data_IF_361078857551
#
_entry.id   IF_361078857551
#
_cell.length_a   1.000
_cell.length_b   1.000
_cell.length_c   1.000
_cell.angle_alpha   90.00
_cell.angle_beta   90.00
_cell.angle_gamma   90.00
#
_symmetry.space_group_name_H-M   'P 1'
#
loop_
_entity.id
_entity.type
_entity.pdbx_description
1 polymer ?
#
# COMPACT_ATOMS: atom_id res chain seq x y z
N UNK A 1 -0.16 -20.04 -92.47
CA UNK A 1 0.33 -20.97 -91.34
C UNK A 1 -1.24 -20.78 -90.63
N UNK A 2 -1.93 -20.80 -90.85
CA UNK A 2 -3.28 -21.59 -89.88
C UNK A 2 -3.90 -21.12 -88.36
N UNK A 3 -4.61 -21.43 -88.17
CA UNK A 3 -5.59 -21.02 -86.96
C UNK A 3 -6.12 -20.01 -86.03
N UNK A 4 -6.96 -19.10 -85.73
CA UNK A 4 -7.99 -19.20 -84.87
C UNK A 4 -8.80 -20.18 -84.48
N UNK A 5 -9.77 -20.48 -82.86
CA UNK A 5 -9.86 -19.22 -82.12
C UNK A 5 -10.44 -19.25 -80.99
N UNK A 6 -10.84 -18.56 -80.09
CA UNK A 6 -11.75 -19.21 -78.74
C UNK A 6 -11.45 -17.64 -77.93
N UNK A 7 -12.50 -16.61 -77.92
CA UNK A 7 -13.77 -16.32 -77.55
C UNK A 7 -13.78 -16.01 -75.90
N UNK A 8 -13.81 -14.88 -75.14
CA UNK A 8 -15.52 -14.36 -74.78
C UNK A 8 -15.64 -15.20 -73.26
N UNK A 9 -16.09 -14.09 -72.10
CA UNK A 9 -16.97 -12.76 -72.65
C UNK A 9 -16.94 -12.06 -71.41
N UNK A 10 -17.73 -10.60 -71.17
CA UNK A 10 -18.16 -9.79 -70.82
C UNK A 10 -19.18 -9.73 -70.17
N UNK A 11 -20.34 -8.77 -69.33
CA UNK A 11 -19.54 -7.67 -68.68
C UNK A 11 -20.32 -7.17 -67.52
N UNK A 12 -20.19 -5.89 -67.24
CA UNK A 12 -20.64 -5.13 -65.57
C UNK A 12 -22.55 -5.59 -65.17
N UNK A 13 -22.50 -4.96 -64.44
CA UNK A 13 -24.36 -4.87 -64.14
C UNK A 13 -24.11 -3.87 -62.59
N UNK A 14 -24.47 -2.77 -63.23
CA UNK A 14 -25.20 -1.72 -61.98
C UNK A 14 -26.37 -2.04 -61.17
N UNK A 15 -26.95 -1.85 -59.98
CA UNK A 15 -28.22 -1.63 -59.22
C UNK A 15 -27.99 -1.51 -58.09
N UNK A 16 -28.30 0.15 -56.98
CA UNK A 16 -29.59 0.48 -56.86
C UNK A 16 -30.40 -0.13 -56.27
N UNK A 17 -29.85 -0.29 -54.87
CA UNK A 17 -31.05 -0.37 -53.36
C UNK A 17 -32.29 0.54 -53.10
N UNK A 18 -33.44 -0.19 -53.29
CA UNK A 18 -34.42 0.47 -52.75
C UNK A 18 -35.22 0.33 -51.85
N UNK A 19 -35.82 1.18 -50.74
CA UNK A 19 -36.23 0.54 -49.48
C UNK A 19 -37.55 -0.58 -49.80
N UNK A 20 -37.66 -1.07 -49.02
CA UNK A 20 -38.59 -1.72 -48.72
C UNK A 20 -39.37 -2.30 -46.97
N UNK A 21 -40.47 -1.92 -46.32
CA UNK A 21 -40.04 -1.88 -45.06
C UNK A 21 -41.13 -3.23 -44.80
N UNK A 22 -40.23 -3.41 -43.68
CA UNK A 22 -41.04 -5.07 -43.03
C UNK A 22 -41.73 -4.96 -41.17
N UNK A 23 -42.51 -4.57 -40.63
CA UNK A 23 -42.84 -4.95 -39.25
C UNK A 23 -42.74 -6.38 -38.55
N UNK A 24 -41.70 -5.97 -37.60
CA UNK A 24 -41.76 -6.73 -36.01
C UNK A 24 -42.08 -6.00 -35.52
N UNK A 25 -43.16 -6.12 -34.57
CA UNK A 25 -43.32 -5.53 -32.92
C UNK A 25 -42.45 -6.67 -31.97
N UNK A 26 -41.44 -5.73 -30.98
CA UNK A 26 -41.34 -6.48 -29.77
C UNK A 26 -41.87 -5.61 -28.71
N UNK A 27 -41.90 -6.03 -27.71
CA UNK A 27 -42.46 -5.34 -26.43
C UNK A 27 -41.65 -4.44 -25.78
N UNK A 28 -42.55 -3.44 -25.49
CA UNK A 28 -41.48 -2.59 -24.68
C UNK A 28 -41.65 -2.64 -23.28
N UNK A 29 -41.09 -2.55 -22.12
CA UNK A 29 -41.26 -2.99 -20.40
C UNK A 29 -41.27 -1.09 -20.17
N UNK A 30 -41.26 -0.60 -18.85
CA UNK A 30 -41.40 0.71 -19.09
C UNK A 30 -40.32 1.27 -18.03
N UNK A 31 -39.51 1.98 -19.09
CA UNK A 31 -38.32 3.05 -18.21
C UNK A 31 -39.32 4.55 -17.94
N UNK A 32 -38.55 4.71 -16.67
CA UNK A 32 -39.26 5.69 -15.89
C UNK A 32 -38.30 7.05 -16.13
N UNK A 33 -39.13 7.71 -16.80
CA UNK A 33 -38.50 8.74 -17.25
C UNK A 33 -38.94 10.24 -16.87
N UNK A 34 -37.95 10.71 -15.44
CA UNK A 34 -38.16 11.94 -14.90
C UNK A 34 -38.15 13.48 -15.68
N UNK A 35 -39.36 14.18 -16.04
CA UNK A 35 -39.15 15.43 -16.77
C UNK A 35 -38.96 16.91 -15.34
N UNK A 36 -38.47 17.36 -15.54
CA UNK A 36 -38.08 18.77 -14.76
C UNK A 36 -38.29 20.24 -15.83
N UNK A 37 -39.53 20.39 -15.33
CA UNK A 37 -39.67 21.68 -16.58
C UNK A 37 -39.57 23.18 -15.90
N UNK A 38 -38.41 24.12 -16.61
CA UNK A 38 -38.47 24.91 -16.13
C UNK A 38 -39.68 26.00 -16.73
N UNK A 39 -40.04 26.49 -15.48
CA UNK A 39 -41.45 27.72 -15.43
C UNK A 39 -39.94 28.80 -14.76
N UNK A 40 -41.24 30.03 -15.94
CA UNK A 40 -40.07 31.45 -16.18
C UNK A 40 -40.41 32.74 -15.95
N UNK A 41 -40.28 33.66 -15.20
CA UNK A 41 -40.63 35.20 -15.45
C UNK A 41 -41.46 35.91 -14.09
N UNK A 42 -41.79 36.98 -13.68
CA UNK A 42 -41.21 38.19 -14.04
C UNK A 42 -39.88 39.11 -13.28
N UNK A 43 -39.04 39.85 -13.96
CA UNK A 43 -38.31 40.94 -13.26
C UNK A 43 -38.67 41.86 -12.29
N UNK A 44 -37.40 42.20 -11.08
CA UNK A 44 -37.50 44.12 -10.97
C UNK A 44 -35.82 44.13 -10.69
N UNK A 45 -35.63 45.05 -11.55
CA UNK A 45 -34.63 46.13 -10.91
C UNK A 45 -34.38 47.16 -9.99
N UNK A 46 -34.08 47.36 -9.58
CA UNK A 46 -33.10 48.52 -9.62
C UNK A 46 -31.59 48.25 -8.77
N UNK A 47 -30.30 49.00 -9.80
CA UNK A 47 -29.76 50.24 -9.90
C UNK A 47 -29.43 51.11 -8.61
N UNK A 48 -28.85 51.29 -8.13
CA UNK A 48 -27.21 51.31 -8.42
C UNK A 48 -26.46 51.05 -8.15
N UNK A 49 -24.89 50.89 -8.01
CA UNK A 49 -24.21 52.14 -8.28
C UNK A 49 -22.32 51.91 -9.64
N UNK A 50 -21.78 52.28 -10.04
CA UNK A 50 -19.98 52.63 -10.59
C UNK A 50 -19.27 52.79 -9.13
N UNK A 51 -18.08 52.14 -9.61
CA UNK A 51 -16.87 52.73 -9.20
C UNK A 51 -15.82 51.87 -9.34
N UNK A 52 -14.70 51.64 -10.31
CA UNK A 52 -13.24 51.47 -10.06
C UNK A 52 -12.70 52.74 -10.15
N UNK A 53 -11.12 52.58 -9.51
CA UNK A 53 -10.20 51.34 -9.83
C UNK A 53 -9.26 52.07 -8.32
N UNK A 54 -8.29 50.94 -8.52
CA UNK A 54 -6.77 51.51 -8.42
C UNK A 54 -5.95 49.88 -8.13
N UNK A 55 -4.84 49.95 -8.77
CA UNK A 55 -3.44 49.09 -8.66
C UNK A 55 -2.69 50.38 -7.89
N UNK A 56 -1.41 49.82 -6.75
CA UNK A 56 -0.75 50.23 -6.84
C UNK A 56 0.43 49.80 -5.96
N UNK A 57 1.66 49.15 -6.21
CA UNK A 57 2.29 48.33 -5.43
C UNK A 57 3.15 49.62 -3.94
N UNK A 58 4.00 48.75 -3.10
CA UNK A 58 5.47 49.52 -2.81
C UNK A 58 5.65 48.78 -2.11
N UNK A 59 7.09 48.27 -2.07
CA UNK A 59 7.78 47.55 -1.16
C UNK A 59 8.24 48.43 -0.24
N UNK A 60 8.37 47.98 1.13
CA UNK A 60 10.02 48.38 1.77
C UNK A 60 9.42 47.76 3.31
N UNK A 61 11.10 47.89 3.48
CA UNK A 61 11.21 46.62 5.05
C UNK A 61 11.54 47.67 5.98
N UNK A 62 10.86 46.96 7.59
CA UNK A 62 11.90 47.23 8.02
C UNK A 62 11.69 46.43 9.81
N UNK A 63 12.69 46.07 10.21
CA UNK A 63 12.89 45.32 11.42
C UNK A 63 12.89 46.39 12.83
N UNK A 64 12.19 45.78 13.94
CA UNK A 64 13.61 45.77 14.78
C UNK A 64 12.97 44.39 16.04
N UNK A 65 13.96 45.32 16.63
CA UNK A 65 14.19 43.26 17.67
C UNK A 65 13.50 43.27 19.08
N UNK A 66 14.12 42.82 20.02
CA UNK A 66 14.17 42.03 21.33
C UNK A 66 12.68 41.62 21.96
N UNK A 67 12.94 40.19 22.48
CA UNK A 67 12.95 39.80 24.16
C UNK A 67 11.68 39.66 24.52
N UNK A 68 10.93 38.64 24.70
CA UNK A 68 11.19 37.89 25.87
C UNK A 68 11.00 35.78 25.74
N UNK A 69 11.64 35.79 26.46
CA UNK A 69 11.25 34.15 27.05
C UNK A 69 11.46 34.41 28.34
N UNK A 70 9.92 32.85 28.89
CA UNK A 70 9.97 32.74 30.19
C UNK A 70 10.51 30.72 30.01
N UNK A 71 11.45 30.69 30.55
CA UNK A 71 11.72 29.09 30.78
C UNK A 71 11.13 28.90 32.36
N UNK A 72 10.30 27.63 32.13
CA UNK A 72 10.09 26.73 33.67
C UNK A 72 10.31 25.52 33.28
N UNK A 73 11.47 24.94 34.09
CA UNK A 73 11.79 23.70 34.62
C UNK A 73 11.96 23.66 36.11
N UNK A 74 11.50 22.57 36.32
CA UNK A 74 11.20 22.41 37.79
C UNK A 74 11.75 20.59 38.22
N UNK A 75 12.70 20.61 38.79
CA UNK A 75 13.31 19.27 39.18
C UNK A 75 12.78 19.19 40.46
N UNK A 76 12.53 18.09 41.36
CA UNK A 76 12.66 17.61 42.52
C UNK A 76 13.26 15.87 43.04
N UNK A 77 14.66 16.12 43.70
CA UNK A 77 15.26 14.83 43.81
C UNK A 77 14.83 14.38 45.18
N UNK A 78 14.72 13.27 45.82
CA UNK A 78 15.07 12.85 47.12
C UNK A 78 16.18 12.45 47.48
N UNK A 79 16.76 12.74 48.39
CA UNK A 79 18.14 11.75 49.06
C UNK A 79 17.47 10.93 49.94
N UNK A 80 18.60 9.45 49.53
CA UNK A 80 18.82 8.91 51.20
C UNK A 80 20.22 8.61 51.21
N UNK A 81 20.61 8.13 52.71
CA UNK A 81 21.96 8.29 53.33
C UNK A 81 22.51 6.48 53.58
N UNK A 82 23.89 6.77 53.45
CA UNK A 82 25.04 5.71 53.46
C UNK A 82 25.27 5.17 54.58
N UNK A 83 25.64 3.77 54.79
CA UNK A 83 26.38 3.53 56.05
C UNK A 83 27.80 2.32 55.19
N UNK A 84 28.41 1.92 56.24
CA UNK A 84 29.92 1.36 55.78
C UNK A 84 30.27 -0.15 55.94
N UNK A 85 31.05 -0.90 55.50
CA UNK A 85 32.19 -1.71 55.54
C UNK A 85 32.17 -2.45 57.30
N UNK A 86 32.99 -3.25 57.50
CA UNK A 86 34.29 -3.86 56.68
C UNK A 86 34.44 -5.74 56.91
N UNK A 87 35.33 -6.54 56.04
CA UNK A 87 35.56 -7.46 55.69
C UNK A 87 36.34 -7.75 57.09
N UNK A 88 37.08 -9.50 57.17
CA UNK A 88 38.55 -9.84 56.75
C UNK A 88 37.97 -11.01 56.20
N UNK A 89 39.32 -12.03 55.85
CA UNK A 89 39.44 -13.31 55.77
C UNK A 89 40.70 -13.79 56.40
N UNK A 90 41.45 -15.06 56.16
CA UNK A 90 41.31 -16.65 55.30
C UNK A 90 41.54 -17.66 56.31
N UNK A 91 41.26 -19.05 56.08
CA UNK A 91 42.16 -19.60 56.37
C UNK A 91 41.87 -20.97 55.29
N UNK A 92 42.89 -21.62 54.83
CA UNK A 92 43.51 -22.71 53.80
C UNK A 92 42.72 -24.10 54.17
N UNK A 93 42.76 -25.13 53.59
CA UNK A 93 42.93 -26.32 53.26
C UNK A 93 42.30 -27.56 52.17
N UNK A 94 43.35 -27.95 51.80
CA UNK A 94 42.87 -28.66 50.61
C UNK A 94 42.58 -30.05 50.88
N UNK A 95 41.67 -30.98 49.96
CA UNK A 95 41.94 -32.59 50.13
C UNK A 95 41.19 -32.47 48.53
N UNK A 96 41.45 -34.01 48.02
CA UNK A 96 41.00 -34.75 47.04
C UNK A 96 39.91 -34.93 46.72
N UNK A 97 39.40 -34.98 45.34
CA UNK A 97 38.61 -35.54 44.24
C UNK A 97 37.69 -36.74 44.74
N UNK A 98 36.36 -36.79 44.03
CA UNK A 98 35.96 -37.86 43.87
C UNK A 98 34.64 -37.26 42.65
N UNK A 99 34.95 -38.19 41.33
CA UNK A 99 34.05 -38.29 39.94
C UNK A 99 32.90 -38.68 40.20
N UNK A 100 31.76 -37.88 39.98
CA UNK A 100 31.14 -38.30 39.49
C UNK A 100 29.17 -37.39 38.21
N UNK A 101 29.15 -38.11 37.58
CA UNK A 101 29.02 -37.04 36.38
C UNK A 101 27.28 -36.72 36.03
N UNK A 102 27.15 -35.23 36.21
CA UNK A 102 25.88 -35.02 35.61
C UNK A 102 26.28 -33.32 35.33
N UNK A 103 25.98 -33.47 33.89
CA UNK A 103 25.61 -31.90 33.67
C UNK A 103 24.05 -31.71 33.22
N UNK A 104 23.55 -31.55 34.37
CA UNK A 104 21.92 -30.75 33.62
C UNK A 104 21.72 -29.40 34.64
N UNK A 105 22.83 -28.36 34.28
CA UNK A 105 22.01 -26.89 33.58
C UNK A 105 22.62 -26.09 33.58
N UNK A 106 22.69 -25.46 31.94
CA UNK A 106 23.77 -24.46 31.20
C UNK A 106 22.68 -23.39 31.64
N UNK A 107 23.04 -22.56 31.77
CA UNK A 107 22.26 -21.10 31.81
C UNK A 107 22.10 -20.73 31.00
N UNK A 108 20.64 -19.99 30.33
CA UNK A 108 20.46 -20.31 28.50
C UNK A 108 21.41 -18.73 28.57
N UNK A 109 22.00 -18.38 27.77
CA UNK A 109 22.53 -17.54 26.75
C UNK A 109 21.71 -16.97 25.99
N UNK A 110 21.22 -16.42 25.74
CA UNK A 110 21.00 -15.24 24.76
C UNK A 110 22.30 -15.31 23.55
N UNK A 111 22.23 -16.24 22.80
CA UNK A 111 23.20 -16.10 21.70
C UNK A 111 22.74 -15.59 20.41
N UNK A 112 23.78 -15.10 20.12
CA UNK A 112 23.88 -13.74 18.34
C UNK A 112 22.52 -14.37 17.72
N UNK A 113 21.37 -13.67 17.27
CA UNK A 113 21.13 -13.93 15.90
C UNK A 113 21.53 -14.79 15.03
N UNK A 114 21.65 -15.91 14.28
CA UNK A 114 21.89 -16.40 13.45
C UNK A 114 21.11 -16.34 12.27
N UNK A 115 22.02 -15.37 11.10
CA UNK A 115 21.67 -14.84 10.36
C UNK A 115 21.44 -16.55 9.34
N UNK A 116 20.26 -16.61 8.87
CA UNK A 116 19.59 -18.17 8.01
C UNK A 116 20.23 -17.33 7.01
N UNK A 117 20.89 -18.46 5.92
CA UNK A 117 21.97 -18.19 5.01
C UNK A 117 20.97 -17.86 3.82
N UNK A 118 20.57 -16.78 3.14
CA UNK A 118 19.10 -17.25 1.73
C UNK A 118 18.89 -17.56 1.16
N UNK A 119 20.03 -18.49 0.76
CA UNK A 119 19.96 -19.26 -0.52
C UNK A 119 19.85 -21.23 -0.27
N UNK A 120 19.16 -21.73 0.61
CA UNK A 120 19.19 -23.19 0.63
C UNK A 120 17.90 -23.41 1.54
N UNK A 121 16.90 -23.85 0.85
CA UNK A 121 16.18 -25.26 1.23
C UNK A 121 14.49 -24.98 2.03
N UNK A 122 13.65 -23.94 1.93
CA UNK A 122 12.63 -23.89 2.28
C UNK A 122 12.41 -24.42 3.89
N UNK A 123 13.52 -23.71 5.00
CA UNK A 123 13.47 -23.50 6.47
C UNK A 123 12.13 -22.75 6.55
N UNK A 124 10.82 -22.99 6.95
CA UNK A 124 9.67 -22.58 7.17
C UNK A 124 10.18 -21.11 8.19
N UNK A 125 9.75 -20.18 7.63
CA UNK A 125 9.61 -18.59 8.67
C UNK A 125 9.20 -18.82 9.85
N UNK A 126 9.68 -18.31 10.45
CA UNK A 126 8.39 -17.74 11.62
C UNK A 126 7.34 -17.20 12.04
N UNK A 127 7.83 -15.83 11.97
CA UNK A 127 6.41 -15.01 11.50
C UNK A 127 7.34 -14.07 9.71
N UNK A 128 6.19 -13.47 9.43
CA UNK A 128 6.59 -12.69 8.15
C UNK A 128 5.27 -11.94 7.87
N UNK A 129 5.36 -10.57 7.74
CA UNK A 129 5.09 -9.71 7.81
C UNK A 129 4.23 -9.59 6.40
N UNK A 130 2.69 -9.11 5.97
CA UNK A 130 2.68 -8.71 4.24
C UNK A 130 2.08 -7.77 4.80
N UNK A 131 2.65 -6.72 3.79
CA UNK A 131 2.10 -5.23 3.82
C UNK A 131 1.68 -4.97 2.48
N UNK A 132 0.46 -4.05 2.50
CA UNK A 132 -1.13 -4.14 2.10
C UNK A 132 -0.79 -2.35 1.64
N UNK A 133 -0.81 -2.39 0.44
CA UNK A 133 -0.48 -0.94 -0.18
C UNK A 133 -2.41 -0.64 -1.44
N UNK A 134 -1.66 -0.98 -2.39
CA UNK A 134 -3.13 -0.46 -3.20
C UNK A 134 -3.66 -1.56 -3.55
N UNK A 135 -2.92 -3.38 -3.02
CA UNK A 135 -3.75 -4.57 -3.32
C UNK A 135 -4.23 -5.02 -2.50
N UNK A 136 -4.97 -4.15 -1.89
CA UNK A 136 -6.30 -4.41 -0.91
C UNK A 136 -7.19 -5.76 -1.17
N UNK A 137 -6.81 -6.94 -1.42
CA UNK A 137 -7.74 -8.29 -1.81
C UNK A 137 -6.52 -9.20 -1.60
N UNK A 138 -7.63 -10.43 -0.78
CA UNK A 138 -7.22 -11.88 -0.58
C UNK A 138 -7.16 -12.74 -2.00
N UNK A 139 -8.01 -12.44 -2.94
CA UNK A 139 -8.08 -13.47 -3.92
C UNK A 139 -6.99 -13.11 -5.11
N UNK A 140 -6.37 -13.80 -5.87
CA UNK A 140 -5.37 -13.32 -6.68
C UNK A 140 -4.44 -12.40 -6.68
N UNK A 141 -3.73 -12.82 -5.11
CA UNK A 141 -2.57 -12.11 -3.99
C UNK A 141 -1.26 -13.48 -4.33
N UNK A 142 -0.58 -13.09 -4.91
CA UNK A 142 0.64 -13.66 -4.80
C UNK A 142 1.63 -13.79 -3.26
N UNK A 143 1.78 -12.72 -3.41
CA UNK A 143 2.60 -12.16 -1.96
C UNK A 143 1.99 -12.27 -0.96
N UNK A 144 0.47 -12.64 -0.64
CA UNK A 144 -0.30 -12.99 0.49
C UNK A 144 -0.45 -14.54 0.64
N UNK A 145 -0.24 -15.15 -0.94
CA UNK A 145 -0.28 -16.96 -0.64
C UNK A 145 1.11 -17.38 -0.37
N UNK A 146 2.33 -16.60 -0.96
CA UNK A 146 3.93 -17.03 -0.90
C UNK A 146 3.98 -16.53 0.58
N UNK A 147 3.48 -15.81 1.24
CA UNK A 147 3.67 -15.71 3.12
C UNK A 147 3.16 -16.05 3.42
N UNK A 148 2.39 -17.15 3.44
CA UNK A 148 1.12 -18.01 4.17
C UNK A 148 1.94 -19.24 3.44
N UNK A 149 2.37 -19.63 2.60
CA UNK A 149 3.21 -21.10 2.51
C UNK A 149 4.54 -20.85 3.03
N UNK A 150 5.39 -19.81 3.04
CA UNK A 150 6.67 -19.58 3.22
C UNK A 150 6.69 -19.49 4.93
N UNK A 151 5.84 -19.52 5.73
CA UNK A 151 5.68 -19.03 7.09
C UNK A 151 4.76 -19.69 8.13
N UNK A 152 5.40 -19.95 9.30
CA UNK A 152 4.50 -20.47 10.40
C UNK A 152 3.61 -19.68 11.07
N UNK A 153 3.49 -18.08 10.84
CA UNK A 153 2.41 -17.34 11.03
C UNK A 153 2.59 -16.07 10.31
N UNK A 154 1.53 -15.33 10.11
CA UNK A 154 1.57 -13.87 9.45
C UNK A 154 0.63 -12.79 9.94
N UNK A 155 1.47 -11.88 9.29
CA UNK A 155 0.89 -10.59 9.81
C UNK A 155 0.61 -9.92 8.90
N UNK A 156 -0.78 -10.07 8.61
CA UNK A 156 -1.18 -8.80 7.54
C UNK A 156 -1.26 -7.34 8.25
N UNK A 157 -0.20 -6.28 7.59
CA UNK A 157 0.04 -5.07 8.01
C UNK A 157 -0.81 -3.56 7.32
N UNK A 158 -1.31 -3.05 7.44
CA UNK A 158 -1.42 -1.79 6.72
C UNK A 158 -1.48 -0.28 6.93
N UNK A 159 -0.81 0.76 6.39
CA UNK A 159 -0.34 1.82 7.07
C UNK A 159 -0.30 3.24 6.17
N UNK A 160 -1.82 3.48 7.12
CA UNK A 160 -2.33 4.80 6.46
C UNK A 160 -0.60 6.11 6.74
N UNK A 161 0.31 6.11 5.48
CA UNK A 161 1.47 6.86 5.45
C UNK A 161 0.89 8.76 5.65
N UNK A 162 1.19 9.08 6.08
CA UNK A 162 0.71 10.69 6.75
C UNK A 162 1.22 11.56 5.24
N UNK A 163 2.39 10.56 4.44
CA UNK A 163 2.52 11.85 3.21
C UNK A 163 1.59 11.68 1.97
N UNK A 164 0.80 10.74 2.20
CA UNK A 164 -0.31 10.81 1.29
C UNK A 164 -1.82 11.79 1.20
N UNK A 165 -1.69 12.11 2.43
CA UNK A 165 -2.55 13.37 2.98
C UNK A 165 -2.33 14.38 2.97
N UNK A 166 -0.96 15.11 2.80
CA UNK A 166 -0.32 15.95 2.91
C UNK A 166 -0.90 17.07 1.10
N UNK A 167 -0.28 17.75 0.99
CA UNK A 167 -0.37 18.81 0.14
C UNK A 167 0.47 18.14 -0.94
N UNK A 168 0.07 18.05 -2.46
CA UNK A 168 0.87 17.91 -3.79
C UNK A 168 1.77 19.22 -3.95
N UNK A 169 2.64 18.85 -5.08
CA UNK A 169 4.12 20.06 -5.62
C UNK A 169 3.35 21.16 -5.64
N UNK A 170 2.11 20.48 -6.82
CA UNK A 170 1.07 21.89 -7.23
C UNK A 170 0.42 22.48 -6.18
N UNK A 171 0.11 22.34 -4.94
CA UNK A 171 -0.24 22.68 -3.48
C UNK A 171 -1.92 22.32 -3.32
N UNK A 172 -2.22 21.65 -4.26
CA UNK A 172 -3.53 20.34 -3.92
C UNK A 172 -4.12 19.26 -3.03
N UNK A 173 -4.61 18.76 -2.59
CA UNK A 173 -4.45 17.68 -1.57
C UNK A 173 -3.99 16.67 -2.25
N UNK A 174 -2.94 15.56 -1.78
CA UNK A 174 -2.32 14.55 -2.78
C UNK A 174 -3.36 13.70 -2.40
N UNK A 175 -4.40 13.43 -1.57
CA UNK A 175 -5.76 12.64 -1.59
C UNK A 175 -6.66 13.19 -1.19
N UNK A 176 -7.51 13.49 -1.30
CA UNK A 176 -8.81 14.35 -1.14
C UNK A 176 -10.02 13.33 -0.81
N UNK A 177 -11.21 13.95 0.29
CA UNK A 177 -11.72 13.35 1.34
C UNK A 177 -12.64 11.84 0.57
N UNK A 178 -12.95 12.25 -0.57
CA UNK A 178 -13.81 11.02 -1.49
C UNK A 178 -13.11 9.45 -1.53
N UNK A 179 -11.34 10.05 -1.87
CA UNK A 179 -10.67 8.83 -2.46
C UNK A 179 -10.37 8.29 -0.64
N UNK A 180 -10.17 9.53 0.31
CA UNK A 180 -9.46 8.57 1.39
C UNK A 180 -11.11 8.05 1.80
N UNK A 181 -12.64 8.35 1.51
CA UNK A 181 -13.18 7.55 2.33
C UNK A 181 -13.38 6.12 1.87
N UNK A 182 -13.34 6.13 0.53
CA UNK A 182 -13.15 4.59 -0.34
C UNK A 182 -11.69 3.64 -0.04
N UNK A 183 -11.24 4.34 0.55
CA UNK A 183 -9.80 4.17 1.24
C UNK A 183 -10.00 3.17 2.48
N UNK A 184 -10.60 4.06 3.52
CA UNK A 184 -10.75 3.76 4.44
C UNK A 184 -12.02 2.17 4.41
N UNK A 185 -13.04 3.06 3.66
CA UNK A 185 -14.19 1.45 3.40
C UNK A 185 -13.61 0.34 2.97
N UNK A 186 -12.48 0.21 1.90
CA UNK A 186 -11.54 -0.75 1.51
C UNK A 186 -10.52 -1.77 2.68
N UNK A 187 -9.75 -1.14 3.28
CA UNK A 187 -9.22 -1.21 4.68
C UNK A 187 -10.39 -2.03 5.51
N UNK A 188 -11.19 -1.49 5.94
CA UNK A 188 -12.38 -2.36 6.44
C UNK A 188 -13.05 -3.39 5.61
N UNK A 189 -12.85 -3.14 4.63
CA UNK A 189 -13.87 -4.81 4.33
C UNK A 189 -12.47 -5.76 4.01
N UNK A 190 -10.90 -5.56 3.99
CA UNK A 190 -10.02 -6.57 3.98
C UNK A 190 -10.07 -7.20 5.34
N UNK A 191 -9.87 -6.49 6.09
CA UNK A 191 -9.84 -6.64 8.09
C UNK A 191 -11.08 -7.62 7.68
N UNK A 192 -12.28 -7.65 7.55
CA UNK A 192 -13.37 -8.31 7.75
C UNK A 192 -13.22 -9.64 6.93
N UNK A 193 -12.73 -10.01 5.28
CA UNK A 193 -12.21 -10.68 4.55
C UNK A 193 -11.48 -11.58 5.26
N UNK A 194 -10.34 -11.04 5.79
CA UNK A 194 -9.14 -11.85 6.72
C UNK A 194 -9.43 -12.24 8.10
N UNK A 195 -10.24 -11.79 9.06
CA UNK A 195 -10.88 -12.39 10.02
C UNK A 195 -11.78 -13.53 9.83
N UNK A 196 -12.64 -13.37 8.69
CA UNK A 196 -13.04 -14.63 7.76
C UNK A 196 -12.54 -15.99 7.42
N UNK A 197 -11.03 -15.32 7.42
CA UNK A 197 -10.22 -16.62 7.13
C UNK A 197 -9.39 -17.00 8.34
N UNK A 198 -9.58 -16.51 9.91
CA UNK A 198 -8.76 -16.83 10.80
C UNK A 198 -7.27 -15.97 10.81
N UNK A 199 -7.46 -14.45 10.15
CA UNK A 199 -6.50 -13.49 10.33
C UNK A 199 -6.97 -12.47 10.80
N UNK A 200 -6.04 -11.28 10.83
CA UNK A 200 -7.06 -10.25 11.23
C UNK A 200 -5.80 -9.09 10.35
N UNK A 201 -6.22 -7.73 10.42
CA UNK A 201 -5.40 -6.33 9.63
C UNK A 201 -5.09 -5.88 10.77
N UNK A 202 -3.65 -5.49 11.15
CA UNK A 202 -2.71 -4.36 11.66
C UNK A 202 -2.64 -3.27 11.33
N UNK A 203 -3.53 -2.23 11.29
CA UNK A 203 -3.63 -1.17 10.93
C UNK A 203 -2.70 -0.46 11.48
N UNK A 204 -2.02 0.98 11.18
CA UNK A 204 -1.62 2.15 11.71
C UNK A 204 -1.13 3.31 10.85
N UNK A 205 -1.43 4.47 11.84
CA UNK A 205 -0.89 5.99 11.02
C UNK A 205 0.57 6.15 10.93
N UNK A 206 1.46 6.15 10.17
CA UNK A 206 2.55 6.35 10.00
C UNK A 206 3.47 5.73 8.95
N UNK A 207 4.62 6.60 8.56
CA UNK A 207 5.72 6.09 7.47
C UNK A 207 5.53 4.37 7.44
N UNK A 208 5.56 3.83 6.32
CA UNK A 208 6.44 2.37 6.87
C UNK A 208 7.22 1.68 6.74
N UNK A 209 8.48 2.84 6.56
CA UNK A 209 9.69 2.54 6.74
C UNK A 209 10.05 2.38 8.25
N UNK A 210 9.38 3.54 9.09
CA UNK A 210 8.96 3.16 10.42
C UNK A 210 8.34 2.41 11.52
N UNK A 211 7.29 1.81 11.03
CA UNK A 211 6.08 0.88 11.50
C UNK A 211 6.63 -0.20 11.33
N UNK A 212 6.62 -0.24 9.69
CA UNK A 212 7.28 -1.80 9.40
C UNK A 212 8.88 -2.43 10.00
N UNK A 213 9.58 -1.92 10.41
CA UNK A 213 10.38 -2.21 11.34
C UNK A 213 10.25 -2.45 12.65
N UNK A 214 9.64 -1.27 13.51
CA UNK A 214 8.97 -1.66 14.90
C UNK A 214 8.11 -2.72 15.06
N UNK A 215 7.30 -3.27 13.83
CA UNK A 215 6.78 -4.43 14.06
C UNK A 215 7.60 -5.93 13.70
N UNK A 216 8.36 -5.74 13.23
CA UNK A 216 9.53 -6.93 12.71
C UNK A 216 10.15 -7.25 14.02
N UNK A 217 10.29 -6.39 14.62
CA UNK A 217 11.42 -6.09 15.63
C UNK A 217 10.55 -6.65 16.86
N UNK A 218 9.18 -6.37 16.96
CA UNK A 218 7.95 -6.87 18.02
C UNK A 218 7.64 -8.19 17.93
N UNK A 219 7.43 -8.96 16.82
CA UNK A 219 7.04 -10.05 16.55
C UNK A 219 8.48 -11.08 16.07
N UNK A 220 9.38 -10.41 15.80
CA UNK A 220 10.45 -11.37 15.59
C UNK A 220 10.39 -12.15 14.01
N UNK A 221 10.40 -10.88 13.04
CA UNK A 221 9.68 -11.58 11.53
C UNK A 221 11.17 -11.48 10.98
N UNK A 222 10.63 -12.36 10.14
CA UNK A 222 12.03 -13.38 9.11
C UNK A 222 11.68 -12.61 7.94
N UNK A 223 10.94 -12.17 7.41
CA UNK A 223 11.01 -11.51 6.41
C UNK A 223 9.30 -10.61 6.23
N UNK A 224 9.38 -9.87 5.20
CA UNK A 224 8.22 -8.93 4.94
C UNK A 224 7.59 -9.15 3.11
N UNK A 225 6.55 -9.53 3.09
CA UNK A 225 6.07 -9.18 1.96
C UNK A 225 5.66 -8.33 1.16
N UNK A 226 5.35 -7.52 0.02
CA UNK A 226 5.03 -6.84 -0.51
C UNK A 226 4.35 -6.43 -1.89
N UNK A 227 3.57 -6.52 -2.25
CA UNK A 227 3.27 -5.55 -4.24
C UNK A 227 4.57 -4.67 -4.73
N UNK A 228 5.15 -5.03 -5.81
CA UNK A 228 6.20 -4.05 -6.42
C UNK A 228 5.46 -2.89 -6.72
N UNK A 229 5.69 -1.70 -6.50
CA UNK A 229 5.09 -0.80 -7.05
C UNK A 229 6.00 0.26 -8.41
N UNK A 230 5.78 0.91 -9.09
CA UNK A 230 7.06 1.84 -10.44
C UNK A 230 6.90 3.34 -9.97
N UNK A 231 5.83 3.94 -9.37
CA UNK A 231 5.95 4.76 -8.88
C UNK A 231 7.28 5.66 -8.30
N UNK A 232 6.92 7.01 -8.29
CA UNK A 232 8.62 7.33 -8.19
C UNK A 232 8.44 7.40 -6.41
N UNK A 233 7.31 8.50 -5.94
CA UNK A 233 7.49 8.47 -4.26
C UNK A 233 7.73 6.93 -3.73
N UNK A 234 6.92 5.79 -4.21
CA UNK A 234 6.98 4.45 -3.78
C UNK A 234 8.05 3.56 -3.88
N UNK A 235 8.75 3.94 -5.45
CA UNK A 235 10.27 3.21 -5.09
C UNK A 235 11.26 3.69 -4.52
N UNK A 236 11.06 5.04 -3.81
CA UNK A 236 11.98 5.89 -3.21
C UNK A 236 11.39 5.47 -1.37
N UNK A 237 10.10 5.06 -1.15
CA UNK A 237 9.92 4.11 -0.09
C UNK A 237 10.40 2.78 -0.05
N UNK A 238 10.41 1.83 -0.83
CA UNK A 238 10.89 1.04 -1.03
C UNK A 238 12.39 0.69 -0.48
N UNK A 239 12.80 1.42 -1.54
CA UNK A 239 14.64 1.73 -1.54
C UNK A 239 14.60 1.83 0.26
N UNK A 240 14.54 2.61 1.00
CA UNK A 240 14.50 2.92 2.71
C UNK A 240 14.15 1.95 3.26
N UNK A 241 12.84 1.07 3.18
CA UNK A 241 12.57 -0.13 3.53
C UNK A 241 13.14 -1.18 3.63
N UNK A 242 13.97 -1.65 2.30
CA UNK A 242 14.70 -2.76 2.32
C UNK A 242 15.98 -1.96 3.32
N UNK A 243 16.55 -1.02 2.99
CA UNK A 243 17.65 -0.35 3.47
C UNK A 243 17.44 -0.11 5.02
N UNK A 244 16.44 -0.42 5.65
CA UNK A 244 15.80 -0.48 7.38
C UNK A 244 15.93 -1.72 7.74
N UNK A 245 14.95 -2.85 6.91
CA UNK A 245 14.95 -4.26 6.91
C UNK A 245 16.44 -4.82 6.92
N UNK A 246 17.13 -4.74 6.16
CA UNK A 246 18.75 -5.16 5.87
C UNK A 246 19.25 -4.73 7.17
N UNK A 247 19.74 -3.90 7.81
CA UNK A 247 20.21 -3.53 9.24
C UNK A 247 19.76 -4.28 10.35
N UNK A 248 18.61 -5.07 10.11
CA UNK A 248 17.86 -5.70 11.37
C UNK A 248 17.58 -6.87 10.76
N UNK A 249 18.30 -7.63 9.69
CA UNK A 249 18.54 -8.98 9.12
C UNK A 249 17.18 -9.24 8.56
N UNK A 250 16.18 -8.38 8.34
CA UNK A 250 15.09 -9.27 8.25
C UNK A 250 14.96 -9.30 6.34
N UNK A 251 14.41 -10.13 5.96
CA UNK A 251 14.31 -10.26 4.30
C UNK A 251 13.13 -9.72 3.85
N UNK A 252 13.22 -8.60 2.37
CA UNK A 252 12.15 -7.62 2.05
C UNK A 252 11.95 -8.68 0.54
N UNK A 253 10.75 -8.95 0.09
CA UNK A 253 10.00 -9.95 -1.05
C UNK A 253 9.33 -8.82 -1.72
N UNK A 254 9.30 -8.39 -2.69
CA UNK A 254 8.43 -7.99 -3.59
C UNK A 254 8.04 -8.95 -5.19
N UNK A 255 6.93 -8.96 -4.93
CA UNK A 255 5.93 -9.66 -5.88
C UNK A 255 5.28 -8.70 -7.11
N UNK A 256 4.94 -9.05 -8.54
CA UNK A 256 4.63 -8.43 -9.70
C UNK A 256 3.07 -8.70 -9.65
N UNK A 257 2.27 -8.14 -9.58
CA UNK A 257 0.82 -8.65 -10.34
C UNK A 257 -0.23 -7.35 -9.91
N UNK A 258 0.24 -6.12 -10.54
CA UNK A 258 -0.72 -5.03 -10.93
C UNK A 258 -0.96 -5.39 -12.46
N UNK A 259 -0.35 -6.16 -13.14
CA UNK A 259 -0.94 -5.65 -14.42
C UNK A 259 -1.04 -7.19 -15.42
N UNK A 260 -2.11 -7.42 -16.31
CA UNK A 260 -2.24 -8.15 -16.88
C UNK A 260 -1.70 -9.38 -17.27
N UNK A 261 -0.52 -8.77 -18.12
CA UNK A 261 0.53 -9.60 -18.93
C UNK A 261 1.09 -9.34 -17.56
N UNK A 262 2.17 -10.60 -16.87
CA UNK A 262 3.36 -10.39 -16.16
C UNK A 262 4.25 -10.03 -16.80
N UNK A 263 5.48 -9.25 -15.83
CA UNK A 263 6.54 -8.91 -16.36
C UNK A 263 7.21 -9.64 -17.16
N UNK A 264 7.39 -10.82 -16.50
CA UNK A 264 8.29 -11.59 -16.95
C UNK A 264 8.16 -12.69 -18.15
N UNK A 265 6.82 -12.58 -18.48
CA UNK A 265 5.83 -13.23 -19.55
C UNK A 265 6.04 -12.17 -20.98
N UNK A 266 6.60 -11.30 -20.70
CA UNK A 266 6.77 -10.77 -21.92
C UNK A 266 7.99 -10.67 -22.72
N UNK A 267 7.38 -10.71 -24.47
CA UNK A 267 8.60 -11.11 -25.78
C UNK A 267 9.82 -9.92 -25.56
N UNK A 268 9.86 -9.32 -24.69
CA UNK A 268 11.05 -8.05 -24.83
C UNK A 268 10.87 -7.83 -23.15
N UNK A 269 12.23 -7.11 -23.23
CA UNK A 269 13.00 -6.61 -21.78
C UNK A 269 11.88 -4.76 -21.98
N UNK A 270 11.83 -4.57 -20.90
CA UNK A 270 11.31 -3.89 -20.27
C UNK A 270 11.84 -1.83 -21.29
N UNK A 271 13.31 -2.17 -21.24
CA UNK A 271 14.04 -1.07 -21.87
C UNK A 271 13.61 -1.34 -23.43
N UNK A 272 13.36 -2.93 -24.01
CA UNK A 272 12.97 -2.82 -25.57
C UNK A 272 11.70 -2.54 -25.56
N UNK A 273 10.85 -2.05 -24.90
CA UNK A 273 9.66 -1.59 -24.70
C UNK A 273 8.65 -0.58 -25.57
N UNK A 274 8.12 -0.62 -26.66
CA UNK A 274 7.38 0.02 -27.81
C UNK A 274 7.15 1.01 -27.18
N UNK A 275 7.62 2.36 -27.90
CA UNK A 275 7.27 3.76 -27.43
C UNK A 275 5.73 4.02 -27.87
N UNK A 276 4.75 2.95 -28.36
CA UNK A 276 3.62 3.62 -28.42
C UNK A 276 2.62 2.04 -28.39
N UNK A 277 1.26 2.33 -28.21
CA UNK A 277 0.14 1.15 -27.84
C UNK A 277 0.34 0.03 -28.63
N UNK A 278 0.12 0.56 -29.88
CA UNK A 278 -0.03 -0.44 -31.23
C UNK A 278 1.14 -1.50 -31.16
N UNK A 279 2.42 -1.28 -31.35
CA UNK A 279 3.45 -1.75 -30.99
C UNK A 279 3.78 -2.82 -29.86
N UNK A 280 3.58 -2.18 -28.92
CA UNK A 280 3.35 -3.27 -27.57
C UNK A 280 2.00 -3.94 -27.74
N UNK A 281 1.19 -3.52 -28.07
CA UNK A 281 -0.26 -4.87 -28.30
C UNK A 281 0.01 -5.70 -29.36
N UNK A 282 0.65 -5.23 -30.01
CA UNK A 282 0.94 -6.36 -31.57
C UNK A 282 1.76 -7.36 -31.24
N UNK A 283 2.91 -6.92 -30.21
CA UNK A 283 3.73 -7.63 -29.79
C UNK A 283 3.67 -8.82 -28.63
N UNK A 284 2.31 -8.89 -27.72
CA UNK A 284 1.78 -9.25 -26.53
C UNK A 284 0.25 -10.34 -27.22
N UNK A 285 0.21 -9.38 -28.50
CA UNK A 285 -0.80 -10.39 -28.97
C UNK A 285 -0.28 -11.95 -29.27
N UNK A 286 -1.54 -12.56 -28.66
CA UNK A 286 -1.22 -13.91 -28.45
C UNK A 286 -0.61 -14.67 -27.50
N UNK A 287 -0.17 -14.08 -25.99
CA UNK A 287 0.47 -14.23 -25.16
C UNK A 287 -0.47 -14.70 -24.35
N UNK A 288 -0.25 -15.95 -23.40
CA UNK A 288 -1.26 -16.95 -22.84
C UNK A 288 -1.00 -15.82 -21.43
N UNK A 289 -2.09 -15.02 -20.73
CA UNK A 289 -2.75 -14.42 -19.33
C UNK A 289 -2.34 -16.13 -18.29
N UNK A 290 -2.24 -15.51 -17.58
CA UNK A 290 -1.60 -16.12 -16.17
C UNK A 290 -3.17 -16.48 -15.15
N UNK A 291 -3.66 -17.30 -15.13
CA UNK A 291 -3.99 -17.76 -14.91
C UNK A 291 -4.87 -17.28 -13.11
N UNK A 292 -5.46 -16.43 -12.39
CA UNK A 292 -5.73 -16.33 -11.74
C UNK A 292 -5.76 -16.79 -10.03
N UNK A 293 -5.02 -16.49 -9.19
CA UNK A 293 -4.30 -17.51 -8.08
C UNK A 293 -5.99 -17.32 -7.12
N UNK A 294 -6.20 -18.73 -6.86
CA UNK A 294 -7.44 -18.79 -5.77
C UNK A 294 -6.43 -18.45 -4.49
N UNK A 295 -8.08 -17.38 -3.88
CA UNK A 295 -7.70 -17.20 -2.73
C UNK A 295 -7.66 -18.51 -1.17
N UNK A 296 -6.64 -18.53 -0.33
CA UNK A 296 -6.74 -19.30 0.69
C UNK A 296 -7.59 -19.42 1.67
N UNK A 297 -8.27 -20.21 1.54
CA UNK A 297 -9.87 -20.91 2.04
C UNK A 297 -9.52 -20.51 3.69
N UNK A 298 -8.55 -20.45 3.79
CA UNK A 298 -7.66 -20.27 5.59
C UNK A 298 -6.68 -19.83 5.55
N UNK A 299 -5.89 -18.75 6.29
CA UNK A 299 -5.03 -18.03 6.61
C UNK A 299 -4.12 -18.86 7.96
N UNK A 300 -2.95 -18.94 7.69
CA UNK A 300 -2.30 -18.97 8.84
C UNK A 300 -2.38 -17.73 10.16
N UNK A 301 -2.60 -17.83 11.57
CA UNK A 301 -2.66 -17.47 12.66
C UNK A 301 -1.67 -15.97 12.65
N UNK A 302 -2.28 -15.14 13.37
CA UNK A 302 -1.67 -14.19 13.51
C UNK A 302 -0.04 -14.67 14.77
N UNK A 303 0.84 -13.78 14.80
CA UNK A 303 1.76 -14.15 15.27
C UNK A 303 1.46 -14.06 17.06
N UNK A 304 1.66 -15.04 17.62
CA UNK A 304 1.38 -15.29 19.45
C UNK A 304 2.84 -13.92 20.08
N UNK A 305 3.14 -13.88 20.01
CA UNK A 305 4.46 -12.69 19.96
C UNK A 305 4.47 -11.55 19.53
N UNK A 306 4.85 -10.25 20.46
CA UNK A 306 4.67 -9.32 20.58
C UNK A 306 3.39 -8.21 20.70
N UNK A 307 2.38 -8.95 21.48
CA UNK A 307 1.08 -8.74 21.59
C UNK A 307 0.92 -7.57 20.79
N UNK A 308 0.88 -7.81 19.28
CA UNK A 308 0.17 -6.33 18.72
C UNK A 308 -1.04 -6.56 18.35
N UNK A 309 -1.30 -5.22 18.90
CA UNK A 309 -2.65 -4.80 18.86
C UNK A 309 -3.26 -4.66 17.46
N UNK A 310 -4.23 -4.44 17.29
CA UNK A 310 -4.86 -4.61 15.76
C UNK A 310 -4.75 -3.34 15.22
N UNK A 311 -5.29 -2.13 15.90
CA UNK A 311 -5.35 -0.70 16.40
C UNK A 311 -6.59 -0.59 15.36
N UNK A 312 -6.99 0.75 15.57
CA UNK A 312 -8.42 1.45 14.91
C UNK A 312 -8.03 1.81 13.44
N UNK A 313 -9.26 1.60 12.50
CA UNK A 313 -9.10 2.34 11.29
C UNK A 313 -9.29 3.76 11.54
N UNK A 314 -8.62 4.23 10.77
CA UNK A 314 -8.79 5.80 11.39
C UNK A 314 -9.56 6.58 10.17
N UNK A 315 -10.38 8.08 11.14
CA UNK A 315 -11.51 8.33 10.43
C UNK A 315 -10.70 9.70 9.32
N UNK A 316 -11.50 10.17 8.31
CA UNK A 316 -11.16 11.22 7.75
C UNK A 316 -10.46 12.67 8.61
N UNK A 317 -10.99 12.60 9.93
CA UNK A 317 -10.19 14.00 10.54
C UNK A 317 -9.28 13.33 11.38
N UNK A 318 -8.81 11.84 11.51
CA UNK A 318 -7.40 11.81 12.42
C UNK A 318 -6.37 11.36 10.90
N UNK A 319 -6.73 11.36 9.62
CA UNK A 319 -6.09 11.90 8.51
C UNK A 319 -5.70 13.33 8.09
N UNK A 320 -6.65 14.48 8.70
CA UNK A 320 -5.99 15.51 8.68
C UNK A 320 -7.24 15.82 7.32
N UNK A 321 -8.33 15.09 6.98
CA UNK A 321 -9.20 16.04 6.04
C UNK A 321 -10.75 16.18 6.57
N UNK A 322 -10.76 17.59 6.44
CA UNK A 322 -12.24 17.97 6.51
C UNK A 322 -13.27 17.76 5.66
N UNK A 323 -14.32 17.48 5.85
CA UNK A 323 -15.36 16.67 5.25
C UNK A 323 -16.16 18.14 4.64
N UNK A 324 -16.46 19.50 5.54
CA UNK A 324 -17.57 20.58 5.49
C UNK A 324 -16.56 20.94 4.11
N UNK A 325 -15.08 21.00 3.87
CA UNK A 325 -14.54 22.04 2.74
C UNK A 325 -15.01 21.45 1.37
N UNK A 326 -15.63 20.77 1.08
CA UNK A 326 -15.14 20.06 -0.30
C UNK A 326 -16.72 20.24 -0.77
N UNK A 327 -18.01 20.18 0.32
CA UNK A 327 -19.16 20.56 0.12
C UNK A 327 -19.64 21.71 -0.53
N UNK A 328 -18.91 23.09 -0.27
CA UNK A 328 -18.99 24.10 -0.95
C UNK A 328 -18.28 24.65 -2.37
N UNK A 329 -17.80 23.28 -3.03
CA UNK A 329 -17.05 23.66 -3.91
C UNK A 329 -18.43 22.32 -5.60
N UNK A 330 -19.32 22.31 -4.89
CA UNK A 330 -20.41 21.24 -6.15
C UNK A 330 -21.38 22.54 -6.12
#
# INVERSE_FOLDING_TARGET
>A
MDSNPQSCENPEIKSTEEQTQNQYQVSQSPFATASLSLSSLPPTLPTQFFIQPKILSLFSAQSPSKVKVPTQASSLSHLSLSSTSPSPSPSKLSFKSTFANNPLQSPLSLGPRRPLDPSNGAAIRRASIVWFRNDLRVHDNECLNTANNESMSVLPVYCFDPRDYGKSSSGFDKTGPYRATFLIESVSDLRKNLQARGSDLVVRIGKPECVLVELAKAIGADAVYAHREVSHDEVKAEEKIESAMKEEGVEVKYFWGSTLFHVDDLPFKLEDMPSNYGGFRDKVNGLEIRKTIESLDQMKGMPSRGDVETGDIPSLTDLGLNTAATMAQV
#
